data_IF_020255485975
#
_entry.id   IF_020255485975
#
_cell.length_a   1.000
_cell.length_b   1.000
_cell.length_c   1.000
_cell.angle_alpha   90.00
_cell.angle_beta   90.00
_cell.angle_gamma   90.00
#
_symmetry.space_group_name_H-M   'P 1'
#
loop_
_entity.id
_entity.type
_entity.pdbx_description
1 polymer ?
#
# COMPACT_ATOMS: atom_id res chain seq x y z
N UNK A 1 10.03 -39.34 19.53
CA UNK A 1 8.96 -38.77 19.12
C UNK A 1 8.39 -37.55 19.35
N UNK A 2 7.92 -36.39 18.43
CA UNK A 2 7.38 -35.21 18.78
C UNK A 2 7.30 -34.44 17.89
N UNK A 3 5.68 -34.69 17.26
CA UNK A 3 5.29 -33.98 15.81
C UNK A 3 4.88 -32.06 16.38
N UNK A 4 4.83 -31.83 14.99
CA UNK A 4 3.90 -30.46 15.23
C UNK A 4 5.17 -29.18 15.31
N UNK A 5 5.20 -28.13 14.55
CA UNK A 5 4.30 -27.55 13.40
C UNK A 5 5.31 -27.23 12.19
N UNK A 6 4.61 -27.85 11.11
CA UNK A 6 5.81 -27.09 9.90
C UNK A 6 5.09 -25.55 9.84
N UNK A 7 4.80 -24.70 10.02
CA UNK A 7 4.46 -23.23 10.01
C UNK A 7 3.98 -23.10 8.11
N UNK A 8 2.72 -22.68 7.70
CA UNK A 8 2.64 -22.82 6.29
C UNK A 8 2.98 -21.00 5.80
N UNK A 9 4.49 -21.39 5.37
CA UNK A 9 5.28 -20.33 4.39
C UNK A 9 4.73 -20.98 3.39
N UNK A 10 3.22 -20.36 2.85
CA UNK A 10 3.27 -20.82 1.07
C UNK A 10 2.25 -19.68 0.72
N UNK A 11 1.64 -18.92 0.49
CA UNK A 11 0.85 -17.97 -0.24
C UNK A 11 1.24 -16.21 -0.50
N UNK A 12 2.31 -15.79 -0.20
CA UNK A 12 3.36 -14.84 -0.97
C UNK A 12 4.30 -15.07 -2.14
N UNK A 13 3.53 -14.97 -2.92
CA UNK A 13 3.50 -15.28 -4.37
C UNK A 13 2.83 -15.58 -5.91
N UNK A 14 1.85 -14.94 -5.49
CA UNK A 14 0.89 -15.01 -6.59
C UNK A 14 0.78 -14.59 -7.58
N UNK A 15 2.39 -14.02 -8.71
CA UNK A 15 2.50 -13.91 -9.64
C UNK A 15 3.54 -15.22 -10.01
N UNK A 16 4.39 -15.77 -9.07
CA UNK A 16 5.44 -16.74 -9.29
C UNK A 16 5.23 -17.92 -8.75
N UNK A 17 4.52 -19.21 -9.19
CA UNK A 17 4.63 -21.06 -8.85
C UNK A 17 3.65 -21.44 -8.73
N UNK A 18 2.95 -22.52 -9.11
CA UNK A 18 2.09 -23.24 -9.02
C UNK A 18 2.56 -24.71 -8.29
N UNK A 19 2.28 -24.86 -6.94
CA UNK A 19 1.87 -26.42 -6.65
C UNK A 19 0.91 -26.58 -5.76
N UNK A 20 -0.03 -27.89 -5.99
CA UNK A 20 -1.43 -28.15 -5.54
C UNK A 20 -1.24 -29.50 -4.44
N UNK A 21 -2.20 -29.03 -3.23
CA UNK A 21 -2.52 -29.30 -2.23
C UNK A 21 -3.82 -29.69 -1.67
N UNK A 22 -4.75 -30.07 -2.31
CA UNK A 22 -6.04 -31.35 -1.83
C UNK A 22 -6.67 -31.14 -0.53
N UNK A 23 -8.19 -31.11 -1.01
CA UNK A 23 -9.73 -31.59 -0.48
C UNK A 23 -10.57 -31.04 0.62
N UNK A 24 -11.96 -31.07 0.85
CA UNK A 24 -12.44 -31.09 1.04
C UNK A 24 -13.00 -30.02 2.60
N UNK A 25 -13.98 -29.29 2.73
CA UNK A 25 -15.28 -29.92 2.69
C UNK A 25 -16.74 -28.97 2.47
N UNK A 26 -18.25 -29.12 2.07
CA UNK A 26 -19.26 -28.50 1.93
C UNK A 26 -19.22 -28.50 2.92
N UNK A 27 -19.99 -26.61 3.36
CA UNK A 27 -21.37 -26.96 4.25
C UNK A 27 -21.79 -25.24 3.66
N UNK A 28 -23.38 -25.65 3.26
CA UNK A 28 -24.08 -24.39 2.75
C UNK A 28 -24.65 -23.39 3.63
N UNK A 29 -24.59 -22.16 3.22
CA UNK A 29 -25.77 -21.38 3.13
C UNK A 29 -25.62 -20.34 4.39
N UNK A 30 -25.59 -18.79 4.29
CA UNK A 30 -26.56 -17.82 4.65
C UNK A 30 -26.71 -16.89 3.82
N UNK A 31 -27.24 -16.36 2.79
CA UNK A 31 -27.17 -15.11 1.89
C UNK A 31 -27.54 -13.75 3.05
N UNK A 32 -26.81 -13.26 2.94
CA UNK A 32 -26.84 -11.93 3.85
C UNK A 32 -26.27 -11.00 2.31
N UNK A 33 -27.04 -10.10 1.89
CA UNK A 33 -27.12 -8.99 0.81
C UNK A 33 -26.59 -7.92 1.77
N UNK A 34 -25.23 -7.68 1.38
CA UNK A 34 -24.42 -6.66 2.39
C UNK A 34 -24.96 -5.57 1.14
N UNK A 35 -25.29 -4.32 2.06
CA UNK A 35 -25.74 -2.64 0.93
C UNK A 35 -24.02 -1.90 0.54
N UNK A 36 -24.49 -1.85 -0.81
CA UNK A 36 -23.37 -0.69 -1.64
C UNK A 36 -22.94 -0.04 -0.33
N UNK A 37 -21.56 -0.14 0.09
CA UNK A 37 -21.07 1.13 0.86
C UNK A 37 -20.79 1.79 -0.14
N UNK A 38 -21.09 3.38 0.64
CA UNK A 38 -20.95 4.44 -0.37
C UNK A 38 -19.27 4.87 -0.77
N UNK A 39 -18.91 4.99 -1.71
CA UNK A 39 -17.44 5.42 -2.01
C UNK A 39 -17.83 6.66 -1.40
N UNK A 40 -16.56 7.40 -0.88
CA UNK A 40 -16.46 8.48 -1.00
C UNK A 40 -15.02 8.59 -1.49
N UNK A 41 -15.50 9.20 -2.37
CA UNK A 41 -15.31 10.11 -3.65
C UNK A 41 -14.20 11.17 -2.55
N UNK A 42 -13.20 11.81 -2.53
CA UNK A 42 -12.41 12.41 -2.05
C UNK A 42 -13.35 13.98 -2.64
N UNK A 43 -13.34 14.64 -1.77
CA UNK A 43 -14.23 15.97 -1.42
C UNK A 43 -13.62 16.62 -2.60
N UNK A 44 -14.09 16.83 -3.24
CA UNK A 44 -13.63 17.93 -4.24
C UNK A 44 -13.18 19.32 -4.02
N UNK A 45 -12.45 19.35 -3.08
CA UNK A 45 -11.60 20.06 -2.20
C UNK A 45 -11.00 20.81 -3.64
N UNK A 46 -10.75 21.82 -4.09
CA UNK A 46 -10.11 22.59 -5.18
C UNK A 46 -8.95 22.17 -4.68
N UNK A 47 -7.67 21.87 -5.80
CA UNK A 47 -6.36 21.53 -4.94
C UNK A 47 -5.59 22.92 -4.41
N UNK A 48 -5.21 22.63 -3.61
CA UNK A 48 -4.80 23.29 -2.81
C UNK A 48 -2.65 22.80 -2.33
N UNK A 49 -2.06 23.45 -3.79
CA UNK A 49 -0.87 22.66 -3.15
C UNK A 49 0.00 23.06 -2.30
N UNK A 50 -0.32 24.66 -1.84
CA UNK A 50 0.22 24.69 -0.15
C UNK A 50 0.08 24.19 0.33
N UNK A 51 -1.30 23.99 0.86
CA UNK A 51 -1.65 23.00 2.17
C UNK A 51 -1.36 21.71 1.95
N UNK A 52 -1.63 20.75 0.20
CA UNK A 52 -0.60 19.56 -0.09
C UNK A 52 1.12 19.50 0.52
N UNK A 53 1.45 20.35 -0.20
CA UNK A 53 2.98 20.55 0.57
C UNK A 53 3.23 20.58 2.30
N UNK A 54 2.49 21.56 3.04
CA UNK A 54 2.71 21.34 4.38
C UNK A 54 2.05 19.80 4.84
N UNK A 55 1.18 18.96 4.55
CA UNK A 55 0.51 18.17 4.78
C UNK A 55 1.85 16.80 4.59
N UNK A 56 2.34 16.99 3.41
CA UNK A 56 3.46 16.15 2.97
C UNK A 56 4.61 16.35 4.31
N UNK A 57 4.91 17.61 4.35
CA UNK A 57 5.79 17.93 5.37
C UNK A 57 5.91 17.55 7.00
N UNK A 58 4.78 17.44 7.26
CA UNK A 58 3.84 17.40 9.07
C UNK A 58 3.87 16.09 8.79
N UNK A 59 3.39 15.05 7.41
CA UNK A 59 3.16 13.37 7.39
C UNK A 59 4.73 12.71 7.64
N UNK A 60 5.80 13.35 7.24
CA UNK A 60 7.19 12.77 7.28
C UNK A 60 8.19 13.42 8.73
N UNK A 61 7.58 14.84 9.13
CA UNK A 61 7.64 15.05 10.58
C UNK A 61 7.53 14.33 11.69
N UNK A 62 6.18 14.16 11.44
CA UNK A 62 5.05 12.92 12.66
C UNK A 62 5.70 11.79 12.70
N UNK A 63 6.07 11.02 11.59
CA UNK A 63 6.97 9.40 11.59
C UNK A 63 8.19 9.68 12.26
N UNK A 64 9.29 10.47 11.59
CA UNK A 64 10.15 10.15 11.79
C UNK A 64 10.45 11.04 13.65
N UNK A 65 9.87 12.21 13.91
CA UNK A 65 10.18 12.39 15.26
C UNK A 65 9.41 11.56 16.57
N UNK A 66 8.16 10.82 16.13
CA UNK A 66 7.56 9.86 16.92
C UNK A 66 8.96 8.45 16.81
N UNK A 67 9.29 8.18 15.38
CA UNK A 67 9.72 6.60 15.71
C UNK A 67 11.20 6.54 15.59
N UNK A 68 11.93 7.88 15.50
CA UNK A 68 13.34 7.76 15.45
C UNK A 68 13.80 8.64 16.31
N UNK A 69 12.67 9.87 17.03
CA UNK A 69 13.04 11.08 18.36
C UNK A 69 12.73 10.32 19.29
N UNK A 70 11.74 9.43 19.40
CA UNK A 70 10.45 9.27 20.42
C UNK A 70 10.18 10.43 21.19
N UNK A 71 10.11 11.83 20.24
CA UNK A 71 9.07 13.11 20.61
C UNK A 71 8.06 12.91 20.61
N UNK A 72 7.34 12.25 21.82
CA UNK A 72 5.97 12.66 21.75
C UNK A 72 4.94 13.75 21.65
N UNK A 73 5.97 15.06 21.58
CA UNK A 73 5.03 16.25 21.53
C UNK A 73 4.41 16.38 20.22
N UNK A 74 5.06 16.26 19.44
CA UNK A 74 4.76 16.49 17.71
C UNK A 74 3.19 15.38 17.64
N UNK A 75 2.69 14.56 18.33
CA UNK A 75 1.40 13.89 18.26
C UNK A 75 0.79 15.27 18.71
N UNK A 76 0.85 15.61 19.93
CA UNK A 76 -0.47 16.62 20.03
C UNK A 76 -0.19 18.12 19.55
N UNK A 77 0.76 17.97 18.42
CA UNK A 77 0.83 19.68 17.35
C UNK A 77 0.15 19.04 16.54
N UNK A 78 0.10 17.94 15.60
CA UNK A 78 -0.12 17.74 14.14
C UNK A 78 -0.85 16.40 14.25
N UNK A 79 -1.31 15.85 15.17
CA UNK A 79 -1.99 14.51 15.54
C UNK A 79 -3.52 14.77 16.42
N UNK A 80 -4.84 14.48 15.82
CA UNK A 80 -6.16 15.07 16.50
C UNK A 80 -6.21 14.09 17.50
N UNK A 81 -7.02 14.53 18.83
CA UNK A 81 -7.24 13.88 19.99
C UNK A 81 -7.53 12.37 19.80
N UNK A 82 -8.91 12.47 18.64
CA UNK A 82 -9.54 11.35 18.19
C UNK A 82 -9.09 11.17 16.75
N UNK A 83 -8.08 11.40 16.33
CA UNK A 83 -7.43 10.66 15.00
C UNK A 83 -8.01 9.03 15.49
N UNK A 84 -8.27 8.71 13.83
CA UNK A 84 -8.58 7.09 13.65
C UNK A 84 -7.30 6.33 13.00
N UNK A 85 -7.31 5.18 13.79
CA UNK A 85 -6.06 4.17 13.46
C UNK A 85 -6.50 3.06 12.56
N UNK A 86 -6.23 2.47 11.36
CA UNK A 86 -6.47 1.41 10.43
C UNK A 86 -5.22 0.27 10.91
N UNK A 87 -4.28 0.61 10.74
CA UNK A 87 -3.27 -0.19 10.94
C UNK A 87 -3.66 -1.08 12.18
N UNK A 88 -3.77 -2.44 11.91
CA UNK A 88 -3.97 -3.70 13.04
C UNK A 88 -3.16 -3.97 14.18
N UNK A 89 -1.88 -3.41 14.31
CA UNK A 89 -0.91 -3.58 15.08
C UNK A 89 -0.60 -2.37 15.99
N UNK A 90 -1.16 -1.25 15.75
CA UNK A 90 -1.43 -0.14 16.75
C UNK A 90 -2.81 0.15 16.69
N UNK A 91 -2.73 0.72 18.62
CA UNK A 91 -4.30 0.96 19.01
C UNK A 91 -4.74 2.21 18.45
N UNK A 92 -5.59 2.50 18.95
CA UNK A 92 -6.51 4.14 18.13
C UNK A 92 -6.64 5.17 19.16
N UNK A 93 -6.44 6.11 18.92
CA UNK A 93 -6.87 7.54 19.56
C UNK A 93 -5.34 7.73 19.63
N UNK A 94 -4.97 9.24 19.94
CA UNK A 94 -3.75 10.21 20.08
C UNK A 94 -2.74 9.69 21.37
N UNK A 95 -3.63 9.20 22.47
CA UNK A 95 -2.53 9.32 23.68
C UNK A 95 -2.49 7.58 23.92
N UNK A 96 -3.03 6.37 23.11
CA UNK A 96 -2.46 5.29 22.48
C UNK A 96 -1.26 4.99 22.28
N UNK A 97 -0.96 5.94 20.90
CA UNK A 97 -0.18 5.98 20.16
C UNK A 97 0.70 6.52 20.87
N UNK A 98 1.17 8.01 21.44
CA UNK A 98 1.54 8.39 22.70
C UNK A 98 2.45 6.82 23.67
N UNK A 99 1.66 6.26 23.91
CA UNK A 99 2.07 4.92 24.82
C UNK A 99 2.91 3.61 23.90
N UNK A 100 2.28 3.55 22.62
CA UNK A 100 2.83 3.01 21.96
C UNK A 100 4.11 3.22 21.57
N UNK A 101 4.23 4.37 21.48
CA UNK A 101 5.54 5.18 20.68
C UNK A 101 6.89 5.25 21.97
N UNK A 102 6.36 4.74 23.02
CA UNK A 102 7.34 4.70 24.08
C UNK A 102 7.49 3.63 24.32
N UNK A 103 6.85 2.71 24.12
CA UNK A 103 7.63 0.78 24.45
C UNK A 103 7.95 0.49 22.73
N UNK A 104 7.74 1.10 21.70
CA UNK A 104 8.66 1.09 20.37
C UNK A 104 10.24 1.52 20.78
N UNK A 105 10.00 2.62 21.19
CA UNK A 105 11.13 3.41 21.17
C UNK A 105 12.42 2.83 22.63
N UNK A 106 11.75 2.31 23.32
CA UNK A 106 12.56 1.51 23.97
C UNK A 106 12.65 -0.18 23.54
N UNK A 107 12.34 -0.52 22.81
CA UNK A 107 12.49 -1.81 22.01
C UNK A 107 13.74 -1.76 21.19
N UNK A 108 13.52 -0.70 20.03
CA UNK A 108 13.94 -0.09 18.70
C UNK A 108 14.75 1.32 18.69
N UNK A 109 15.84 1.29 19.90
CA UNK A 109 16.29 2.72 19.65
C UNK A 109 17.21 3.68 19.06
N UNK A 110 17.28 2.50 17.85
CA UNK A 110 18.35 2.41 16.95
C UNK A 110 17.06 2.64 15.31
N UNK A 111 16.07 2.69 15.32
CA UNK A 111 15.73 2.70 14.62
C UNK A 111 14.99 3.84 13.62
N UNK A 112 15.48 3.85 12.13
CA UNK A 112 15.52 4.68 11.39
C UNK A 112 14.82 4.60 10.42
N UNK A 113 13.93 5.45 9.82
CA UNK A 113 12.63 5.25 8.91
C UNK A 113 13.00 6.02 7.45
N UNK A 114 13.54 5.68 6.68
CA UNK A 114 14.03 5.87 5.40
C UNK A 114 12.67 6.10 4.56
N UNK A 115 12.55 7.51 4.47
CA UNK A 115 11.32 7.92 3.66
C UNK A 115 11.69 7.92 2.02
N UNK A 116 11.22 7.11 1.53
CA UNK A 116 11.49 7.42 -0.14
C UNK A 116 11.09 8.03 -1.37
N UNK A 117 9.87 8.32 -0.86
CA UNK A 117 8.73 8.66 -1.61
C UNK A 117 7.58 9.66 -1.24
N UNK A 118 6.86 10.64 -1.63
CA UNK A 118 5.75 11.28 -0.59
C UNK A 118 4.76 12.15 -1.61
N UNK A 119 3.40 12.00 -1.78
CA UNK A 119 2.93 12.43 -2.40
C UNK A 119 1.46 12.91 -1.98
N UNK A 120 1.08 14.26 -2.16
CA UNK A 120 -0.64 14.09 -2.10
C UNK A 120 -1.93 14.65 -2.87
N UNK A 121 -2.38 14.29 -2.22
CA UNK A 121 -3.90 15.42 -3.07
C UNK A 121 -5.00 15.20 -2.19
N UNK A 122 -5.55 16.44 -2.20
CA UNK A 122 -6.32 17.14 -1.54
C UNK A 122 -6.40 16.87 -0.15
N UNK A 123 -6.59 16.17 0.53
CA UNK A 123 -6.17 15.54 1.97
C UNK A 123 -5.72 14.69 2.53
N UNK A 124 -5.19 13.85 1.44
CA UNK A 124 -4.53 12.42 1.55
C UNK A 124 -3.13 12.96 1.39
N UNK A 125 -2.85 12.21 1.94
CA UNK A 125 -0.64 11.79 1.85
C UNK A 125 -0.84 10.80 1.72
N UNK A 126 0.10 10.47 0.96
CA UNK A 126 1.00 8.69 0.82
C UNK A 126 2.52 8.99 1.21
N UNK A 127 2.71 8.23 2.34
CA UNK A 127 4.23 7.85 2.25
C UNK A 127 5.01 6.73 2.02
N UNK A 128 6.09 6.58 1.25
CA UNK A 128 6.59 5.17 0.83
C UNK A 128 7.71 5.16 1.36
N UNK A 129 8.08 4.47 2.48
CA UNK A 129 9.29 4.22 3.30
C UNK A 129 10.42 3.42 3.45
N UNK A 130 11.05 2.90 4.01
CA UNK A 130 11.87 1.66 4.32
C UNK A 130 12.02 1.80 6.22
N UNK A 131 11.42 1.52 7.04
CA UNK A 131 11.80 1.55 8.55
C UNK A 131 12.64 0.20 8.68
N UNK A 132 13.92 0.61 9.68
CA UNK A 132 14.70 -0.70 10.07
C UNK A 132 15.02 -0.42 10.78
N UNK A 133 14.45 -1.17 12.13
CA UNK A 133 13.73 -1.16 13.21
C UNK A 133 15.03 -1.89 14.04
N UNK A 134 16.36 -2.93 13.16
CA UNK A 134 17.37 -2.79 13.61
C UNK A 134 18.20 -2.85 12.59
N UNK A 135 19.91 -2.07 13.20
CA UNK A 135 20.72 -2.39 12.31
C UNK A 135 21.08 -3.42 11.54
N UNK A 136 21.41 -2.97 10.37
CA UNK A 136 22.18 -4.24 9.24
C UNK A 136 20.99 -5.11 9.20
N UNK A 137 19.28 -5.31 9.21
CA UNK A 137 17.90 -5.85 8.65
C UNK A 137 18.00 -5.30 7.21
N UNK A 138 17.13 -5.32 6.80
CA UNK A 138 16.30 -5.19 5.42
C UNK A 138 15.21 -4.49 5.79
N UNK A 139 15.00 -3.98 6.87
CA UNK A 139 13.47 -3.42 7.34
C UNK A 139 12.40 -3.95 6.35
N UNK A 140 11.14 -3.31 6.84
CA UNK A 140 10.10 -3.11 5.85
C UNK A 140 9.79 -2.31 4.28
N UNK A 141 9.16 -2.60 3.78
CA UNK A 141 8.40 -1.75 2.54
C UNK A 141 6.89 -1.24 3.21
N UNK A 142 7.32 0.14 3.83
CA UNK A 142 5.73 0.56 4.16
C UNK A 142 5.13 1.66 3.83
N UNK A 143 3.67 1.64 3.46
CA UNK A 143 2.87 2.87 2.43
C UNK A 143 2.11 3.11 3.91
N UNK A 144 2.73 4.53 4.48
CA UNK A 144 1.98 5.27 5.08
C UNK A 144 0.46 6.24 4.05
N UNK A 145 -0.71 6.20 4.81
CA UNK A 145 -1.58 6.77 4.59
C UNK A 145 -1.88 7.73 5.67
N UNK A 146 -2.09 9.26 5.41
CA UNK A 146 -2.74 10.24 6.50
C UNK A 146 -3.71 11.03 5.82
N UNK A 147 -4.91 11.04 6.61
CA UNK A 147 -6.04 11.98 5.93
C UNK A 147 -6.03 13.52 7.08
N UNK A 148 -5.98 14.32 6.59
CA UNK A 148 -5.71 15.88 7.41
C UNK A 148 -6.96 16.38 7.28
N UNK A 149 -7.41 17.00 8.15
CA UNK A 149 -8.46 18.02 8.74
C UNK A 149 -8.54 19.60 7.81
N UNK A 150 -9.38 20.09 8.21
CA UNK A 150 -8.99 21.72 7.44
C UNK A 150 -8.02 22.22 8.19
N UNK A 151 -7.76 21.97 9.70
CA UNK A 151 -6.72 22.36 10.33
C UNK A 151 -5.00 22.19 10.25
N UNK A 152 -5.41 21.18 9.30
CA UNK A 152 -3.72 20.84 8.83
C UNK A 152 -3.63 19.69 9.92
N UNK A 153 -4.51 18.96 10.69
CA UNK A 153 -4.00 18.19 11.65
C UNK A 153 -4.35 16.30 11.56
N UNK A 154 -3.41 15.43 11.13
CA UNK A 154 -3.63 14.21 10.83
C UNK A 154 -4.68 13.85 11.54
N UNK A 155 -6.09 13.23 11.17
CA UNK A 155 -7.30 13.03 11.26
C UNK A 155 -7.21 11.56 11.12
N UNK A 156 -6.79 10.68 10.06
CA UNK A 156 -7.01 9.35 9.96
C UNK A 156 -5.51 8.70 9.64
N UNK A 157 -5.45 7.29 9.79
CA UNK A 157 -4.24 7.02 9.42
C UNK A 157 -4.77 5.20 8.85
N UNK A 158 -4.06 4.99 7.98
CA UNK A 158 -3.64 3.30 7.04
C UNK A 158 -2.37 3.38 6.66
N UNK A 159 -1.58 2.06 7.47
CA UNK A 159 -0.72 1.21 6.47
C UNK A 159 -0.72 -0.44 5.86
N UNK A 160 0.08 -0.22 5.01
CA UNK A 160 0.20 -1.31 4.55
C UNK A 160 1.95 -1.70 5.21
N UNK A 161 2.04 -2.45 5.65
CA UNK A 161 3.73 -2.88 5.69
C UNK A 161 4.04 -4.78 5.45
N UNK A 162 5.39 -4.86 4.23
CA UNK A 162 5.49 -5.83 4.12
C UNK A 162 7.18 -6.08 4.19
N UNK A 163 7.64 -6.96 4.98
CA UNK A 163 9.10 -7.36 4.85
C UNK A 163 10.01 -7.54 3.83
N UNK A 164 10.93 -6.83 3.48
CA UNK A 164 11.59 -6.54 2.49
C UNK A 164 12.72 -7.97 2.53
N UNK A 165 12.18 -8.65 1.65
CA UNK A 165 12.85 -9.96 1.19
C UNK A 165 13.96 -10.14 0.90
N UNK A 166 15.12 -11.19 0.51
CA UNK A 166 16.44 -11.10 0.67
C UNK A 166 16.79 -11.22 -0.64
N UNK A 167 15.86 -11.34 -1.96
CA UNK A 167 15.90 -11.41 -3.15
C UNK A 167 14.84 -11.17 -3.71
N UNK A 168 14.56 -10.66 -5.22
CA UNK A 168 13.56 -10.46 -6.05
C UNK A 168 13.36 -10.93 -7.23
N UNK A 169 12.36 -11.26 -7.70
CA UNK A 169 12.65 -11.83 -9.16
C UNK A 169 12.99 -10.91 -10.14
N UNK A 170 12.50 -9.68 -10.18
CA UNK A 170 12.74 -8.65 -11.10
C UNK A 170 14.35 -7.98 -10.71
N UNK A 171 15.39 -8.36 -9.97
CA UNK A 171 16.42 -7.99 -9.28
C UNK A 171 16.37 -6.48 -9.21
N UNK A 172 15.48 -5.80 -9.05
CA UNK A 172 15.49 -4.66 -8.96
C UNK A 172 15.04 -4.72 -6.95
N UNK A 173 15.52 -3.44 -5.65
CA UNK A 173 14.82 -3.23 -4.92
C UNK A 173 13.45 -2.91 -4.16
N UNK A 174 13.20 -3.15 -3.51
CA UNK A 174 11.31 -2.42 -3.45
C UNK A 174 11.19 -1.28 -2.95
N UNK A 175 12.57 -0.33 -3.52
CA UNK A 175 12.34 1.27 -3.06
C UNK A 175 12.64 2.29 -3.91
N UNK A 176 13.92 1.69 -4.86
CA UNK A 176 14.13 2.50 -5.91
C UNK A 176 13.98 3.22 -6.84
N UNK A 177 14.59 4.10 -7.99
CA UNK A 177 13.58 4.15 -8.94
C UNK A 177 14.75 4.37 -10.22
N UNK A 178 14.39 3.08 -11.14
CA UNK A 178 15.18 2.47 -12.49
C UNK A 178 14.76 3.33 -14.01
N UNK A 179 13.50 3.47 -13.17
CA UNK A 179 13.15 4.32 -14.86
C UNK A 179 13.71 6.01 -15.19
N UNK A 180 13.31 6.48 -16.16
CA UNK A 180 13.90 7.87 -16.44
C UNK A 180 12.75 9.01 -16.57
N UNK A 181 13.10 10.09 -15.33
CA UNK A 181 14.09 10.18 -14.63
C UNK A 181 14.26 9.76 -13.24
N UNK A 182 15.52 9.28 -13.14
CA UNK A 182 15.60 8.13 -12.18
C UNK A 182 15.47 9.54 -10.77
N UNK A 183 14.46 9.49 -10.01
CA UNK A 183 14.23 10.36 -8.95
C UNK A 183 12.79 9.56 -8.21
N UNK A 184 12.65 10.06 -7.16
CA UNK A 184 12.05 10.00 -6.41
C UNK A 184 10.95 11.42 -5.88
N UNK A 185 10.98 12.35 -6.50
CA UNK A 185 10.17 13.38 -6.59
C UNK A 185 8.94 13.01 -7.59
N UNK A 186 8.09 13.57 -7.35
CA UNK A 186 6.81 13.60 -8.37
C UNK A 186 7.40 14.44 -9.43
N UNK A 187 6.87 13.67 -10.62
CA UNK A 187 6.93 14.94 -11.82
C UNK A 187 5.86 16.21 -12.15
N UNK A 188 5.99 16.90 -13.37
CA UNK A 188 5.46 18.39 -13.21
C UNK A 188 3.53 18.29 -12.84
N UNK A 189 3.53 18.89 -12.44
CA UNK A 189 1.95 18.89 -11.37
C UNK A 189 0.69 18.34 -12.62
N UNK A 190 1.23 19.22 -13.27
CA UNK A 190 -0.44 19.06 -14.65
C UNK A 190 0.17 17.62 -15.33
N UNK A 191 0.53 17.06 -14.94
CA UNK A 191 0.19 15.32 -15.26
C UNK A 191 -0.77 14.93 -14.08
N UNK A 192 -0.82 15.38 -13.06
CA UNK A 192 -1.34 14.24 -12.08
C UNK A 192 -3.24 13.88 -12.76
N UNK A 193 -4.15 15.06 -13.17
CA UNK A 193 -5.09 14.07 -13.56
C UNK A 193 -4.82 13.32 -14.60
N UNK A 194 -3.81 13.55 -15.80
CA UNK A 194 -3.76 12.62 -16.52
C UNK A 194 -3.42 11.24 -16.25
N UNK A 195 -1.88 11.52 -15.50
CA UNK A 195 -1.47 10.24 -14.72
C UNK A 195 -2.52 9.56 -13.91
N UNK A 196 -3.38 9.76 -12.67
CA UNK A 196 -4.01 9.50 -12.51
C UNK A 196 -5.13 8.68 -13.24
N UNK A 197 -5.22 9.00 -14.63
CA UNK A 197 -6.46 8.66 -15.49
C UNK A 197 -6.00 7.34 -15.79
N UNK A 198 -4.79 7.39 -16.62
CA UNK A 198 -3.79 6.04 -16.72
C UNK A 198 -3.84 5.32 -15.53
N UNK A 199 -3.52 5.63 -14.56
CA UNK A 199 -3.37 4.26 -13.78
C UNK A 199 -4.10 3.82 -13.15
N UNK A 200 -5.32 4.47 -12.91
CA UNK A 200 -6.98 4.07 -12.55
C UNK A 200 -7.60 3.06 -13.39
N UNK A 201 -7.17 3.18 -15.12
CA UNK A 201 -7.99 2.46 -15.86
C UNK A 201 -7.21 1.26 -16.31
N UNK A 202 -6.03 1.38 -16.11
CA UNK A 202 -5.01 0.23 -15.97
C UNK A 202 -5.70 -0.46 -14.95
N UNK A 203 -5.36 -0.31 -13.78
CA UNK A 203 -5.70 -0.97 -12.48
C UNK A 203 -7.12 -1.73 -12.44
N UNK A 204 -8.21 -0.51 -13.06
CA UNK A 204 -9.59 -1.45 -13.02
C UNK A 204 -9.43 -2.57 -14.22
N UNK A 205 -8.96 -2.49 -15.48
CA UNK A 205 -9.18 -3.04 -16.61
C UNK A 205 -8.32 -4.47 -16.56
N UNK A 206 -6.87 -4.23 -15.65
CA UNK A 206 -6.39 -5.31 -15.16
C UNK A 206 -6.93 -6.14 -14.47
N UNK A 207 -7.40 -6.09 -12.89
CA UNK A 207 -7.96 -6.45 -11.68
C UNK A 207 -9.00 -6.65 -11.16
N UNK A 208 -9.63 -5.86 -11.90
CA UNK A 208 -11.54 -5.47 -11.05
C UNK A 208 -12.08 -6.18 -12.59
N UNK A 209 -11.54 -5.87 -14.28
CA UNK A 209 -11.96 -6.81 -15.08
C UNK A 209 -11.70 -7.98 -15.53
N UNK A 210 -10.51 -7.98 -14.99
CA UNK A 210 -9.70 -9.40 -15.07
C UNK A 210 -9.28 -9.50 -16.16
N UNK A 211 -9.24 -8.56 -16.98
CA UNK A 211 -8.54 -8.19 -18.33
C UNK A 211 -7.17 -8.27 -18.70
N UNK A 212 -6.33 -8.97 -18.96
CA UNK A 212 -4.92 -9.10 -19.04
C UNK A 212 -4.29 -8.64 -20.33
N UNK A 213 -5.24 -8.14 -21.65
CA UNK A 213 -4.84 -6.96 -22.45
C UNK A 213 -4.22 -5.73 -21.81
N UNK A 214 -4.89 -5.62 -20.36
CA UNK A 214 -4.25 -4.10 -19.93
C UNK A 214 -3.00 -3.63 -19.93
N UNK A 215 -1.60 -4.93 -20.33
CA UNK A 215 -0.55 -4.60 -20.39
C UNK A 215 -0.40 -3.89 -21.42
N UNK A 216 -1.07 -3.45 -22.20
CA UNK A 216 -1.40 -2.41 -23.26
C UNK A 216 -1.07 -0.72 -22.70
N UNK A 217 -1.02 -0.96 -21.72
CA UNK A 217 -0.94 0.56 -20.98
C UNK A 217 0.40 0.53 -20.36
N UNK A 218 1.13 -0.22 -20.06
CA UNK A 218 3.02 0.07 -20.03
C UNK A 218 3.72 -0.08 -21.39
N UNK A 219 4.58 0.40 -20.69
CA UNK A 219 6.13 0.21 -21.46
C UNK A 219 6.43 -0.88 -21.89
N UNK A 220 6.93 -1.63 -22.90
CA UNK A 220 7.85 -2.66 -23.31
C UNK A 220 8.67 -3.20 -21.81
N UNK A 221 9.68 -1.94 -21.44
CA UNK A 221 10.63 -2.80 -20.19
C UNK A 221 9.69 -2.16 -19.21
N UNK A 222 8.78 -1.75 -18.43
CA UNK A 222 7.83 -1.93 -17.38
C UNK A 222 8.55 -2.43 -16.37
N UNK A 223 9.17 -1.52 -15.38
CA UNK A 223 9.84 -1.62 -14.15
C UNK A 223 9.32 -2.41 -12.87
N UNK A 224 9.03 -3.33 -12.36
CA UNK A 224 8.84 -3.62 -11.22
C UNK A 224 9.80 -3.85 -10.03
N UNK A 225 9.43 -3.47 -8.99
CA UNK A 225 9.64 -3.47 -7.40
C UNK A 225 8.89 -4.21 -6.60
N UNK A 226 7.80 -4.80 -7.20
CA UNK A 226 7.10 -6.12 -6.43
C UNK A 226 7.90 -6.91 -6.77
N UNK A 227 8.46 -7.72 -5.38
CA UNK A 227 9.55 -8.62 -5.48
C UNK A 227 9.11 -10.54 -6.17
N UNK A 228 8.10 -10.16 -6.30
CA UNK A 228 7.37 -11.61 -6.91
C UNK A 228 7.40 -11.67 -8.96
N UNK A 229 7.44 -10.30 -9.08
CA UNK A 229 6.99 -10.17 -10.76
C UNK A 229 8.23 -9.83 -11.27
N UNK A 230 8.29 -10.49 -12.58
CA UNK A 230 9.60 -10.10 -13.38
C UNK A 230 9.28 -8.37 -13.86
N UNK A 231 10.43 -8.31 -14.64
CA UNK A 231 10.40 -7.35 -15.36
C UNK A 231 9.92 -7.08 -16.76
N UNK A 232 9.40 -6.03 -17.26
CA UNK A 232 8.99 -5.88 -18.99
C UNK A 232 7.44 -6.40 -18.99
N UNK A 233 6.68 -6.01 -20.03
CA UNK A 233 5.45 -6.28 -19.82
C UNK A 233 4.85 -7.72 -20.86
N UNK A 234 5.68 -8.19 -21.95
CA UNK A 234 5.26 -9.26 -22.46
C UNK A 234 5.21 -10.46 -21.71
N UNK A 235 5.74 -10.75 -20.53
CA UNK A 235 5.43 -11.66 -19.89
C UNK A 235 4.36 -11.67 -18.79
N UNK A 236 3.92 -10.52 -18.50
CA UNK A 236 2.93 -10.11 -17.42
C UNK A 236 1.55 -10.44 -18.30
N UNK A 237 0.92 -10.29 -19.61
CA UNK A 237 -0.21 -11.30 -19.89
C UNK A 237 -0.29 -12.38 -19.66
N UNK A 238 0.92 -13.27 -20.03
CA UNK A 238 0.26 -14.56 -19.17
C UNK A 238 0.31 -15.31 -18.13
N UNK A 239 1.24 -14.28 -17.59
CA UNK A 239 1.21 -14.85 -15.89
C UNK A 239 -0.48 -14.01 -15.30
N UNK A 240 -1.28 -13.00 -15.77
CA UNK A 240 -2.24 -12.65 -15.15
C UNK A 240 -3.59 -13.59 -15.89
N UNK A 241 -3.03 -14.04 -16.88
CA UNK A 241 -4.25 -15.06 -17.79
C UNK A 241 -4.59 -16.40 -16.74
N UNK A 242 -3.11 -16.90 -16.52
CA UNK A 242 -3.12 -18.15 -15.80
C UNK A 242 -3.48 -17.56 -13.87
N UNK A 243 -3.18 -16.49 -13.33
CA UNK A 243 -3.91 -16.13 -12.06
C UNK A 243 -5.22 -16.08 -12.54
N UNK A 244 -6.06 -14.90 -13.29
CA UNK A 244 -7.49 -15.46 -13.29
C UNK A 244 -8.40 -16.55 -13.46
N UNK A 245 -7.23 -17.50 -14.40
CA UNK A 245 -8.18 -19.15 -14.63
C UNK A 245 -7.39 -19.72 -13.24
N UNK A 246 -6.46 -19.26 -12.02
CA UNK A 246 -6.65 -20.06 -10.77
C UNK A 246 -7.53 -19.33 -9.95
N UNK A 247 -7.90 -18.08 -9.96
CA UNK A 247 -9.03 -16.93 -8.95
C UNK A 247 -9.80 -16.59 -9.98
N UNK A 248 -10.85 -17.63 -10.49
CA UNK A 248 -12.17 -16.71 -11.05
C UNK A 248 -12.71 -15.99 -10.01
N UNK A 249 -12.86 -16.22 -8.92
CA UNK A 249 -13.77 -15.39 -7.87
C UNK A 249 -12.94 -14.33 -7.28
N UNK A 250 -11.90 -13.75 -7.77
CA UNK A 250 -10.91 -13.09 -7.21
C UNK A 250 -12.29 -11.76 -7.00
N UNK A 251 -12.02 -11.13 -6.26
CA UNK A 251 -12.52 -9.56 -5.77
C UNK A 251 -11.33 -8.42 -5.33
N UNK A 252 -11.40 -7.36 -6.26
CA UNK A 252 -10.59 -6.42 -6.04
C UNK A 252 -11.60 -5.17 -6.26
N UNK A 253 -11.21 -4.50 -4.69
CA UNK A 253 -12.19 -3.32 -4.43
C UNK A 253 -11.16 -2.40 -4.31
N UNK A 254 -11.06 -1.20 -4.80
CA UNK A 254 -10.34 -0.08 -4.87
C UNK A 254 -11.02 0.97 -3.70
N UNK A 255 -10.22 1.50 -2.70
CA UNK A 255 -10.67 2.16 -1.53
C UNK A 255 -10.26 3.42 -1.54
N UNK A 256 -9.08 3.72 -2.46
CA UNK A 256 -8.61 5.17 -2.45
C UNK A 256 -7.30 5.56 -3.33
N UNK A 257 -7.60 6.78 -4.06
CA UNK A 257 -6.34 6.72 -4.95
C UNK A 257 -5.85 7.87 -3.95
N UNK A 258 -4.55 8.63 -4.68
CA UNK A 258 -3.92 9.74 -5.05
C UNK A 258 -2.57 9.80 -5.48
N UNK A 259 -2.99 11.10 -6.28
CA UNK A 259 -2.03 11.01 -7.58
C UNK A 259 -1.37 12.58 -7.12
N UNK A 260 0.41 12.63 -7.43
CA UNK A 260 0.94 14.12 -7.73
C UNK A 260 1.70 13.97 -8.59
N UNK A 261 1.60 14.62 -9.74
CA UNK A 261 2.35 14.71 -10.85
C UNK A 261 2.41 13.23 -11.75
N UNK A 262 3.68 12.47 -12.11
CA UNK A 262 3.84 11.07 -12.59
C UNK A 262 3.18 10.06 -11.80
N UNK A 263 3.35 10.56 -10.32
CA UNK A 263 2.93 9.16 -9.61
C UNK A 263 1.89 9.09 -8.84
N UNK A 264 1.24 8.11 -9.35
CA UNK A 264 -0.17 7.36 -8.24
C UNK A 264 0.12 6.34 -7.44
N UNK A 265 -0.42 6.40 -6.40
CA UNK A 265 -1.11 5.80 -5.23
C UNK A 265 -2.02 4.93 -5.40
N UNK A 266 -2.65 3.34 -5.02
CA UNK A 266 -3.92 3.00 -5.40
C UNK A 266 -4.02 2.06 -3.83
N UNK A 267 -5.02 2.62 -2.97
CA UNK A 267 -4.93 1.54 -2.06
C UNK A 267 -6.19 0.67 -2.21
N UNK A 268 -5.62 -0.32 -1.97
CA UNK A 268 -6.99 -1.92 -2.71
C UNK A 268 -7.50 -2.90 -1.77
N UNK A 269 -8.09 -3.59 -1.27
CA UNK A 269 -8.97 -4.68 -0.97
C UNK A 269 -8.60 -5.86 -1.46
N UNK A 270 -7.90 -6.95 -1.84
CA UNK A 270 -7.78 -7.76 -2.77
C UNK A 270 -8.03 -9.45 -2.64
N UNK A 271 -9.26 -9.99 -2.59
CA UNK A 271 -9.56 -11.22 -2.14
C UNK A 271 -10.07 -12.41 -2.98
N UNK A 272 -9.05 -13.16 -2.68
CA UNK A 272 -9.09 -14.25 -4.17
C UNK A 272 -10.78 -14.97 -4.22
N UNK A 273 -11.41 -15.52 -3.35
CA UNK A 273 -12.92 -15.50 -3.09
C UNK A 273 -13.71 -14.58 -2.13
N UNK A 274 -14.90 -15.14 -2.69
CA UNK A 274 -16.08 -14.11 -1.27
C UNK A 274 -15.34 -14.44 0.38
N UNK A 275 -14.98 -15.45 0.60
CA UNK A 275 -14.68 -16.05 1.86
C UNK A 275 -13.26 -16.06 2.70
N UNK A 276 -12.47 -15.10 1.31
CA UNK A 276 -11.13 -14.76 1.89
C UNK A 276 -11.27 -13.58 2.62
N UNK A 277 -10.26 -12.96 4.07
CA UNK A 277 -10.27 -12.10 4.46
C UNK A 277 -9.39 -10.86 3.55
N UNK A 278 -8.60 -11.61 2.67
CA UNK A 278 -7.89 -10.96 1.60
C UNK A 278 -6.50 -10.30 2.23
N UNK A 279 -5.87 -9.70 1.36
CA UNK A 279 -4.98 -8.45 1.58
C UNK A 279 -5.45 -7.32 1.14
N UNK A 280 -4.28 -6.05 2.21
CA UNK A 280 -4.38 -4.86 2.09
C UNK A 280 -3.55 -4.45 1.00
N UNK A 281 -3.47 -3.69 0.27
CA UNK A 281 -2.46 -3.28 -1.15
C UNK A 281 -2.38 -2.22 -1.52
N UNK A 282 -1.40 -1.60 -1.68
CA UNK A 282 -0.79 -0.27 -2.03
C UNK A 282 -0.52 -0.31 -3.29
N UNK A 283 -0.68 -0.18 -4.31
CA UNK A 283 0.17 -0.10 -5.59
C UNK A 283 0.84 1.28 -5.67
N UNK A 284 1.85 1.41 -6.28
CA UNK A 284 2.10 2.67 -6.93
C UNK A 284 2.64 2.94 -8.19
N UNK A 285 2.24 3.64 -8.88
CA UNK A 285 2.77 3.72 -10.35
C UNK A 285 3.63 4.97 -10.44
N UNK A 286 4.59 5.01 -11.21
CA UNK A 286 5.04 6.37 -12.43
C UNK A 286 4.43 6.07 -13.69
N UNK A 287 3.78 7.19 -14.46
CA UNK A 287 3.32 7.27 -15.55
C UNK A 287 4.19 8.33 -16.28
N UNK A 288 4.05 7.87 -17.63
CA UNK A 288 5.17 8.83 -18.52
C UNK A 288 4.36 9.41 -19.61
N UNK A 289 5.15 10.41 -19.90
CA UNK A 289 4.54 11.61 -20.77
C UNK A 289 3.98 11.10 -21.91
N UNK A 290 3.95 10.07 -22.13
CA UNK A 290 3.13 9.23 -23.64
C UNK A 290 1.82 8.18 -22.89
N UNK A 291 1.45 8.75 -21.77
CA UNK A 291 0.61 7.43 -21.24
C UNK A 291 0.96 6.09 -21.16
N UNK A 292 1.79 5.80 -20.84
CA UNK A 292 2.01 4.45 -20.72
C UNK A 292 2.97 4.22 -19.27
N UNK A 293 2.60 3.37 -18.09
CA UNK A 293 3.07 3.13 -17.20
C UNK A 293 4.82 2.63 -17.34
N UNK A 294 5.61 3.48 -16.87
CA UNK A 294 6.86 2.72 -16.66
C UNK A 294 7.08 1.82 -15.83
N UNK A 295 6.70 2.18 -14.54
CA UNK A 295 7.31 1.43 -13.03
C UNK A 295 6.47 1.31 -12.07
N UNK A 296 6.45 0.51 -11.30
CA UNK A 296 5.76 0.17 -10.41
C UNK A 296 6.27 -0.55 -8.99
N UNK A 297 5.87 0.04 -7.73
CA UNK A 297 5.91 -0.69 -6.61
C UNK A 297 4.25 -0.81 -6.13
N UNK A 298 4.79 -1.39 -4.67
CA UNK A 298 3.90 -2.24 -3.84
C UNK A 298 4.30 -2.58 -2.77
N UNK A 299 3.22 -2.36 -1.76
CA UNK A 299 3.61 -2.91 -0.38
C UNK A 299 2.33 -4.03 -0.42
N UNK A 300 2.26 -5.53 0.01
CA UNK A 300 1.14 -6.39 0.53
C UNK A 300 1.08 -6.61 1.90
N UNK A 301 0.08 -6.80 2.51
CA UNK A 301 -0.12 -7.27 4.04
C UNK A 301 -1.58 -7.80 4.01
N UNK A 302 -1.23 -9.02 3.81
CA UNK A 302 -2.75 -9.84 5.08
C UNK A 302 -3.53 -9.39 5.73
N UNK A 303 -4.61 -9.27 5.34
CA UNK A 303 -5.76 -8.93 6.80
C UNK A 303 -5.89 -9.84 7.81
N UNK A 304 -5.58 -9.41 8.94
CA UNK A 304 -4.82 -10.66 10.16
C UNK A 304 -6.02 -11.09 10.21
N UNK A 305 -5.91 -12.28 10.90
CA UNK A 305 -6.94 -13.62 11.56
C UNK A 305 -6.89 -13.14 12.74
N UNK A 306 -5.79 -12.47 13.42
CA UNK A 306 -5.80 -12.20 15.06
C UNK A 306 -6.95 -11.29 15.37
N UNK A 307 -7.68 -11.18 16.42
CA UNK A 307 -7.99 -9.62 16.91
C UNK A 307 -7.18 -8.22 16.92
N UNK A 308 -7.44 -7.10 15.87
CA UNK A 308 -6.72 -5.98 15.80
C UNK A 308 -6.24 -5.33 17.44
N UNK A 309 -5.48 -4.12 17.16
CA UNK A 309 -5.22 -3.53 18.37
C UNK A 309 -6.07 -2.56 17.87
N UNK A 310 -6.80 -2.25 17.61
CA UNK A 310 -8.39 -1.45 17.17
C UNK A 310 -9.47 -1.66 16.50
N UNK A 311 -10.48 -1.77 16.60
CA UNK A 311 -11.68 -1.70 15.67
C UNK A 311 -11.78 -1.44 14.47
N UNK A 312 -11.16 -0.82 13.46
CA UNK A 312 -11.48 -0.14 12.21
C UNK A 312 -11.08 -1.18 11.60
N UNK A 313 -11.24 -1.12 10.57
CA UNK A 313 -10.72 -2.00 9.15
C UNK A 313 -10.05 -2.01 8.89
N UNK A 314 -8.52 -2.30 8.03
CA UNK A 314 -7.32 -1.60 7.34
C UNK A 314 -7.91 -0.26 6.04
N UNK A 315 -9.15 -0.43 5.83
CA UNK A 315 -9.80 0.29 4.65
C UNK A 315 -10.71 1.53 5.11
#
# INVERSE_FOLDING_TARGET
>A
MSKTHLSRRTVAALLATATIGSMAVFVPAATASAPASSLTVADSRQANPHAEERNKRVAVRVLRQLFEEGNLKVADQYIRADYIQHNPMAPDGREAIKNFIRDWHARFPDHVYNVKRVIAQGDLVMVHSNPVYEPGTRGSSVVDIFRFDRKGMIAEHWDVVQDVPATTVNGNDMFGTVSRPRTNQPGPRWMTAFSQKVATAYFDTLLVDKNPEAVRYLTPEYYQHNPTIPNGSAGLREQFTGFFQQFPNLIVERKRVIAQGDLVAIHAHYRLNPEDRGQAVVDIFRVGKHGKILEHWDSVQDVPSTPPLNDNTMF
#
